data_IF_616218402081
#
_entry.id   IF_616218402081
#
_cell.length_a   1.000
_cell.length_b   1.000
_cell.length_c   1.000
_cell.angle_alpha   90.00
_cell.angle_beta   90.00
_cell.angle_gamma   90.00
#
_symmetry.space_group_name_H-M   'P 1'
#
loop_
_entity.id
_entity.type
_entity.pdbx_description
1 polymer ?
#
# COMPACT_ATOMS: atom_id res chain seq x y z
N UNK A 1 12.76 7.02 2.18
CA UNK A 1 13.06 6.99 0.15
C UNK A 1 12.09 7.34 -0.99
N UNK A 2 10.70 6.61 -0.48
CA UNK A 2 9.65 6.09 -0.94
C UNK A 2 8.76 7.40 -0.99
N UNK A 3 8.83 8.16 -0.16
CA UNK A 3 8.62 9.78 0.14
C UNK A 3 8.88 10.72 -0.93
N UNK A 4 10.12 10.05 -1.67
CA UNK A 4 10.81 10.91 -2.75
C UNK A 4 9.96 10.93 -3.88
N UNK A 5 9.45 9.20 -4.19
CA UNK A 5 8.36 9.10 -5.45
C UNK A 5 7.00 9.12 -5.38
N UNK A 6 6.69 8.30 -4.54
CA UNK A 6 5.16 8.66 -4.11
C UNK A 6 5.04 9.75 -3.27
N UNK A 7 4.98 10.70 -4.13
CA UNK A 7 4.82 12.19 -3.88
C UNK A 7 3.71 13.29 -3.65
N UNK A 8 2.58 12.73 -4.75
CA UNK A 8 1.42 13.19 -5.24
C UNK A 8 0.36 12.59 -4.95
N UNK A 9 -0.06 12.45 -3.63
CA UNK A 9 -0.96 11.44 -2.99
C UNK A 9 -1.84 10.39 -3.68
N UNK A 10 -0.75 9.79 -4.65
CA UNK A 10 -1.27 8.53 -4.63
C UNK A 10 -1.73 7.26 -4.41
N UNK A 11 -2.11 6.54 -4.67
CA UNK A 11 -2.52 5.52 -3.95
C UNK A 11 -1.46 4.13 -4.11
N UNK A 12 -0.58 4.15 -2.47
CA UNK A 12 0.57 3.16 -2.70
C UNK A 12 -0.05 1.71 -2.77
N UNK A 13 0.56 0.73 -3.82
CA UNK A 13 0.45 -0.86 -3.47
C UNK A 13 1.48 -0.84 -2.83
N UNK A 14 1.56 -1.69 -1.30
CA UNK A 14 2.95 -2.49 -0.21
C UNK A 14 2.59 -3.50 -0.01
N UNK A 15 3.97 -4.52 -0.33
CA UNK A 15 4.12 -5.30 -0.23
C UNK A 15 4.44 -5.53 1.81
N UNK A 16 3.48 -5.78 2.22
CA UNK A 16 3.43 -5.89 3.76
C UNK A 16 2.40 -7.12 4.18
N UNK A 17 3.39 -8.35 5.22
CA UNK A 17 2.80 -8.89 6.17
C UNK A 17 2.23 -8.57 7.63
N UNK A 18 1.77 -9.12 8.60
CA UNK A 18 1.52 -9.03 9.57
C UNK A 18 2.59 -9.38 10.49
N UNK A 19 3.27 -9.80 10.04
CA UNK A 19 5.14 -10.16 10.65
C UNK A 19 5.78 -9.99 9.71
N UNK A 20 7.03 -9.41 10.11
CA UNK A 20 8.00 -9.08 8.47
C UNK A 20 9.03 -10.19 8.83
N UNK A 21 9.85 -10.17 7.75
CA UNK A 21 11.18 -11.29 8.00
C UNK A 21 11.69 -10.39 7.16
N UNK A 22 13.58 -11.10 6.76
CA UNK A 22 14.37 -10.65 6.81
C UNK A 22 14.16 -9.76 4.74
N UNK A 23 13.02 -10.56 4.27
CA UNK A 23 12.79 -10.47 2.32
C UNK A 23 11.25 -9.70 2.12
N UNK A 24 10.74 -9.27 3.68
CA UNK A 24 9.25 -8.78 3.46
C UNK A 24 9.12 -8.29 4.65
N UNK A 25 8.49 -6.62 4.76
CA UNK A 25 8.08 -5.93 6.14
C UNK A 25 7.34 -6.00 6.35
N UNK A 26 7.55 -6.16 7.23
CA UNK A 26 6.26 -6.01 9.23
C UNK A 26 5.41 -5.38 8.71
N UNK A 27 3.99 -5.12 9.62
CA UNK A 27 3.77 -4.38 10.23
C UNK A 27 4.20 -2.98 10.57
N UNK A 28 4.94 -4.05 11.86
CA UNK A 28 5.57 -3.14 13.11
C UNK A 28 6.88 -2.29 12.62
N UNK A 29 7.17 -2.77 11.39
CA UNK A 29 8.25 -1.87 10.36
C UNK A 29 7.70 -0.68 9.64
N UNK A 30 6.47 -1.06 9.00
CA UNK A 30 5.78 -0.23 8.17
C UNK A 30 5.40 0.93 9.40
N UNK A 31 4.61 0.96 10.17
CA UNK A 31 4.41 1.81 11.41
C UNK A 31 5.26 2.83 11.56
N UNK A 32 6.10 2.30 11.89
CA UNK A 32 7.81 2.71 12.53
C UNK A 32 8.63 3.57 11.63
N UNK A 33 8.33 3.42 10.57
CA UNK A 33 9.52 3.69 9.33
C UNK A 33 8.58 5.14 7.81
N UNK A 34 7.08 5.06 8.24
CA UNK A 34 6.60 5.71 7.47
C UNK A 34 6.12 6.84 8.14
N UNK A 35 5.04 7.58 7.56
CA UNK A 35 4.60 9.01 8.31
C UNK A 35 3.22 8.26 8.20
N UNK A 36 2.24 8.91 9.18
CA UNK A 36 0.44 8.41 9.27
C UNK A 36 0.04 8.61 8.03
N UNK A 37 0.30 9.98 7.53
CA UNK A 37 0.34 10.37 5.93
C UNK A 37 0.97 9.25 4.70
N UNK A 38 1.72 8.88 4.64
CA UNK A 38 2.04 8.19 3.86
C UNK A 38 1.62 6.66 4.19
N UNK A 39 1.33 6.05 5.25
CA UNK A 39 0.50 4.97 5.58
C UNK A 39 -0.86 5.09 5.16
N UNK A 40 -1.44 6.20 5.28
CA UNK A 40 -3.17 6.38 5.15
C UNK A 40 -3.09 6.70 3.20
N UNK A 41 -2.50 6.19 2.88
CA UNK A 41 -2.29 6.05 1.26
C UNK A 41 -1.95 4.70 0.77
N UNK A 42 -1.52 3.69 1.71
CA UNK A 42 -0.68 2.60 1.32
C UNK A 42 -2.30 1.70 1.41
N UNK A 43 -2.16 0.56 0.56
CA UNK A 43 -3.21 -0.34 0.18
C UNK A 43 -2.25 -1.52 0.34
N UNK A 44 -2.23 -2.35 1.52
CA UNK A 44 -1.38 -3.37 2.08
C UNK A 44 -1.62 -4.76 1.30
N UNK A 45 -0.42 -5.37 0.50
CA UNK A 45 -1.42 -6.68 -0.26
C UNK A 45 0.36 -7.94 0.20
N UNK A 46 -0.01 -9.07 -0.11
CA UNK A 46 0.86 -10.08 -0.13
C UNK A 46 0.80 -10.96 1.64
N UNK A 47 -0.07 -10.33 2.55
CA UNK A 47 0.11 -11.13 3.70
C UNK A 47 -0.50 -12.52 3.70
N UNK A 48 0.15 -13.39 4.54
CA UNK A 48 0.14 -14.40 4.67
C UNK A 48 -1.45 -15.00 4.72
N UNK A 49 -1.92 -14.91 5.27
CA UNK A 49 -3.76 -15.49 5.72
C UNK A 49 -4.74 -14.38 5.88
N UNK A 50 -5.90 -15.16 5.35
CA UNK A 50 -7.11 -13.68 5.57
C UNK A 50 -7.46 -13.43 6.98
N UNK A 51 -6.63 -14.38 7.93
CA UNK A 51 -6.43 -13.80 9.07
C UNK A 51 -5.55 -12.68 9.67
N UNK A 52 -3.77 -12.97 8.88
CA UNK A 52 -3.07 -11.75 8.97
C UNK A 52 -4.20 -10.34 8.16
N UNK A 53 -4.68 -10.65 7.27
CA UNK A 53 -5.06 -9.44 6.17
C UNK A 53 -6.09 -8.65 7.25
N UNK A 54 -6.98 -9.60 7.83
CA UNK A 54 -7.63 -9.20 8.84
C UNK A 54 -7.33 -8.26 10.48
N UNK A 55 -5.97 -8.95 10.71
CA UNK A 55 -5.36 -8.05 11.69
C UNK A 55 -4.93 -6.91 11.19
N UNK A 56 -4.23 -6.56 9.98
CA UNK A 56 -4.27 -5.46 9.17
C UNK A 56 -5.04 -4.58 8.85
N UNK A 57 -6.27 -5.08 9.09
CA UNK A 57 -7.36 -3.87 8.85
C UNK A 57 -8.04 -3.74 10.44
N UNK A 58 -7.76 -4.17 11.12
CA UNK A 58 -8.01 -3.95 12.88
C UNK A 58 -6.65 -3.00 13.33
N UNK A 59 -5.64 -2.86 12.71
CA UNK A 59 -4.45 -1.75 12.90
C UNK A 59 -5.32 -0.76 12.23
N UNK A 60 -6.08 -0.39 11.18
CA UNK A 60 -6.46 0.62 10.62
C UNK A 60 -6.15 0.83 9.13
N UNK A 61 -5.22 -0.40 8.57
CA UNK A 61 -4.48 -0.35 7.51
C UNK A 61 -5.59 -0.56 6.41
N UNK A 62 -5.38 -0.05 4.98
CA UNK A 62 -6.41 -1.10 3.68
C UNK A 62 -5.71 -1.76 3.42
N UNK A 63 -6.13 -2.63 3.18
CA UNK A 63 -5.61 -4.23 3.07
C UNK A 63 -6.03 -4.36 1.76
N UNK A 64 -5.84 -4.78 0.66
CA UNK A 64 -6.55 -5.37 -0.55
C UNK A 64 -7.22 -6.88 -0.57
N UNK A 65 -8.03 -6.86 -0.97
CA UNK A 65 -9.06 -7.98 -0.93
C UNK A 65 -8.98 -9.00 -2.52
N UNK A 66 -8.91 -10.21 -2.38
CA UNK A 66 -9.20 -10.79 -4.11
C UNK A 66 -10.37 -10.30 -4.98
N UNK A 67 -10.11 -9.95 -6.08
CA UNK A 67 -10.93 -9.49 -7.04
C UNK A 67 -11.64 -7.90 -6.57
N UNK A 68 -11.11 -7.58 -5.45
CA UNK A 68 -11.05 -5.61 -5.38
C UNK A 68 -10.21 -4.89 -6.68
N UNK A 69 -11.19 -4.01 -7.01
CA UNK A 69 -10.96 -2.86 -8.16
C UNK A 69 -10.73 -1.54 -7.38
N UNK A 70 -9.74 -1.20 -7.96
CA UNK A 70 -9.95 0.21 -6.96
C UNK A 70 -9.84 1.49 -8.37
N UNK A 71 -10.52 2.31 -8.27
CA UNK A 71 -10.08 3.47 -9.71
C UNK A 71 -8.75 4.69 -8.97
N UNK A 72 -8.11 4.39 -9.97
CA UNK A 72 -7.18 5.64 -10.37
C UNK A 72 -7.29 6.84 -10.79
N UNK A 73 -6.90 8.02 -9.97
CA UNK A 73 -6.89 9.27 -10.53
C UNK A 73 -6.10 8.98 -11.84
N UNK A 74 -6.77 10.06 -12.83
CA UNK A 74 -5.99 10.08 -14.11
C UNK A 74 -5.00 10.22 -14.51
N UNK A 75 -4.06 9.95 -15.25
CA UNK A 75 -2.77 10.10 -15.41
C UNK A 75 -2.27 11.47 -15.60
N UNK A 76 -1.40 12.10 -14.62
CA UNK A 76 -0.91 13.56 -14.82
C UNK A 76 0.32 13.82 -16.24
N UNK A 77 0.92 12.85 -16.53
CA UNK A 77 1.71 12.51 -17.48
C UNK A 77 0.62 12.54 -18.99
N UNK A 78 1.42 13.80 -19.62
CA UNK A 78 0.98 13.95 -21.22
C UNK A 78 0.71 12.86 -21.86
N UNK A 79 -0.75 12.79 -22.17
CA UNK A 79 -0.98 11.34 -23.23
C UNK A 79 -0.59 11.42 -24.79
N UNK A 80 -0.26 10.27 -25.23
CA UNK A 80 0.18 10.56 -26.80
C UNK A 80 -1.29 11.13 -27.25
N UNK A 81 -1.51 11.62 -28.91
CA UNK A 81 -2.43 11.79 -29.33
C UNK A 81 -2.90 10.73 -30.13
N UNK A 82 -4.11 10.49 -29.69
CA UNK A 82 -5.14 9.09 -30.78
C UNK A 82 -4.24 9.08 -31.87
N UNK A 83 -4.19 7.76 -32.38
CA UNK A 83 -3.40 7.83 -34.02
C UNK A 83 -4.86 8.36 -35.11
#
# INVERSE_FOLDING_TARGET
MLARFAADNELIAHDCGLHGNPSHTGVDDLEREYSAELQARMMLYHYASEADGEALRQRGHRVAMPGERVVLSPPTAPMAPPP
#
